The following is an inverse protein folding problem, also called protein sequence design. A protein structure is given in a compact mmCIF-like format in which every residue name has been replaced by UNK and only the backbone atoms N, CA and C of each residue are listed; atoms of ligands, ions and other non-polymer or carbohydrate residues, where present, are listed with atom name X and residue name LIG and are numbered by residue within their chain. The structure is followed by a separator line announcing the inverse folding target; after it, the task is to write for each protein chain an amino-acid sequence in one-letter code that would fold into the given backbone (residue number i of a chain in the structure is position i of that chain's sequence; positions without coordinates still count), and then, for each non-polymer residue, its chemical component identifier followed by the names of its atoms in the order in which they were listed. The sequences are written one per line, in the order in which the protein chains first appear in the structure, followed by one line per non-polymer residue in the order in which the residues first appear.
data_IF_057797319067
#
_entry.id   IF_057797319067
#
_cell.length_a   1.000
_cell.length_b   1.000
_cell.length_c   1.000
_cell.angle_alpha   90.00
_cell.angle_beta   90.00
_cell.angle_gamma   90.00
#
_symmetry.space_group_name_H-M   'P 1'
#
loop_
_entity.id
_entity.type
_entity.pdbx_description
1 polymer ?
#
# COMPACT_ATOMS: atom_id res chain seq x y z
N UNK A 1 -13.53 12.94 2.93
CA UNK A 1 -13.83 11.44 3.84
C UNK A 1 -12.22 11.04 3.01
N UNK A 2 -11.19 10.55 3.67
CA UNK A 2 -10.39 9.76 3.34
C UNK A 2 -10.55 8.13 2.79
N UNK A 3 -10.81 7.88 2.35
CA UNK A 3 -10.52 6.43 1.45
C UNK A 3 -9.62 5.54 1.59
N UNK A 4 -9.59 4.35 1.70
CA UNK A 4 -8.60 3.32 1.21
C UNK A 4 -7.83 3.75 0.70
N UNK A 5 -7.89 4.40 -0.50
CA UNK A 5 -7.64 3.85 -1.63
C UNK A 5 -6.07 5.25 -1.37
N UNK A 6 -6.86 6.79 -1.34
CA UNK A 6 -5.97 7.63 -0.63
C UNK A 6 -5.11 7.28 0.51
N UNK A 7 -5.43 6.52 1.19
CA UNK A 7 -4.30 5.88 2.23
C UNK A 7 -3.36 5.49 1.52
N UNK A 8 -3.59 4.37 0.67
CA UNK A 8 -2.46 3.57 0.48
C UNK A 8 -1.59 4.40 -1.07
N UNK A 9 -2.74 5.53 -1.51
CA UNK A 9 -1.83 6.52 -2.50
C UNK A 9 -0.14 7.04 -1.89
N UNK A 10 -0.68 7.78 -0.24
CA UNK A 10 0.33 7.96 0.37
C UNK A 10 1.73 7.55 0.77
N UNK A 11 1.37 6.05 1.02
CA UNK A 11 2.30 4.81 1.16
C UNK A 11 2.82 4.44 -0.09
N UNK A 12 1.99 4.33 -1.19
CA UNK A 12 2.84 4.28 -2.45
C UNK A 12 3.59 5.58 -2.79
N UNK A 13 3.46 7.20 -2.62
CA UNK A 13 4.51 7.92 -2.17
C UNK A 13 5.47 7.83 -2.02
N UNK A 14 5.69 7.20 -0.61
CA UNK A 14 6.77 6.88 0.21
C UNK A 14 7.70 5.96 -0.21
N UNK A 15 7.06 4.75 -0.70
CA UNK A 15 7.64 4.05 -1.64
C UNK A 15 8.96 4.35 -2.59
N UNK A 16 8.41 5.63 -3.31
CA UNK A 16 8.85 6.13 -4.58
C UNK A 16 9.96 6.99 -3.78
N UNK A 17 9.62 7.43 -2.92
CA UNK A 17 11.06 8.33 -1.73
C UNK A 17 11.71 7.38 -1.47
N UNK A 18 12.04 5.84 -0.92
CA UNK A 18 12.62 4.98 -0.33
C UNK A 18 13.82 4.41 -1.55
N UNK A 19 12.40 4.05 -3.13
CA UNK A 19 13.12 3.71 -4.49
C UNK A 19 14.43 5.07 -4.86
N UNK A 20 13.94 6.06 -4.78
CA UNK A 20 15.39 7.23 -5.11
C UNK A 20 16.45 7.19 -4.42
N UNK A 21 16.47 7.13 -2.99
CA UNK A 21 17.56 6.53 -2.02
C UNK A 21 18.29 5.32 -2.60
N UNK A 22 17.59 4.18 -2.60
CA UNK A 22 18.23 2.84 -2.78
C UNK A 22 18.78 2.74 -4.17
N UNK A 23 17.91 3.28 -5.58
CA UNK A 23 18.72 3.88 -6.92
C UNK A 23 20.15 4.07 -7.02
N UNK A 24 20.21 5.13 -6.09
CA UNK A 24 21.66 5.51 -6.01
C UNK A 24 22.75 4.22 -5.51
N UNK A 25 22.34 2.97 -5.16
CA UNK A 25 23.38 2.11 -5.61
C UNK A 25 23.28 1.28 -6.52
N UNK A 26 24.23 1.10 -7.66
CA UNK A 26 24.46 1.29 -8.72
C UNK A 26 23.68 -0.54 -9.22
N UNK A 27 24.46 -1.04 -8.15
CA UNK A 27 24.63 -2.80 -7.94
C UNK A 27 22.90 -3.29 -7.97
N UNK A 28 21.96 -2.40 -7.12
CA UNK A 28 20.96 -3.08 -7.13
C UNK A 28 19.60 -2.19 -7.18
N UNK A 29 20.23 -1.64 -8.55
CA UNK A 29 19.31 -0.64 -9.61
C UNK A 29 18.25 -1.18 -10.02
N UNK A 30 18.10 -2.58 -10.55
CA UNK A 30 17.33 -3.13 -11.27
C UNK A 30 16.29 -3.87 -9.86
N UNK A 31 16.85 -4.25 -8.72
CA UNK A 31 16.71 -5.00 -7.94
C UNK A 31 15.59 -3.97 -7.01
N UNK A 32 15.69 -2.60 -6.66
CA UNK A 32 14.91 -1.52 -6.33
C UNK A 32 13.62 -1.28 -7.12
N UNK A 33 13.90 -0.96 -8.09
CA UNK A 33 12.79 -1.03 -9.46
C UNK A 33 11.98 -2.12 -9.15
N UNK A 34 12.32 -3.53 -9.40
CA UNK A 34 11.31 -4.80 -9.39
C UNK A 34 11.05 -5.03 -8.21
N UNK A 35 11.23 -4.19 -7.04
CA UNK A 35 10.40 -4.22 -6.07
C UNK A 35 9.52 -2.91 -5.75
N UNK A 36 9.74 -1.91 -6.47
CA UNK A 36 8.52 -0.63 -6.29
C UNK A 36 7.30 -1.55 -7.44
N UNK A 37 7.94 -1.97 -8.71
CA UNK A 37 6.82 -2.52 -9.64
C UNK A 37 5.85 -3.21 -8.86
N UNK A 38 6.48 -4.58 -8.35
CA UNK A 38 5.70 -5.55 -7.50
C UNK A 38 4.91 -4.85 -6.70
N UNK A 39 5.74 -4.14 -5.60
CA UNK A 39 4.58 -3.98 -4.00
C UNK A 39 3.56 -2.69 -4.36
N UNK A 40 3.52 -1.72 -5.08
CA UNK A 40 2.81 -0.42 -5.43
C UNK A 40 1.99 -1.39 -6.54
N UNK A 41 2.07 -2.22 -7.36
CA UNK A 41 0.72 -3.31 -7.76
C UNK A 41 0.19 -3.91 -6.56
N UNK A 42 0.68 -4.68 -6.18
CA UNK A 42 -0.13 -5.09 -4.73
C UNK A 42 -1.06 -4.35 -3.75
N UNK A 43 -0.20 -3.21 -3.49
CA UNK A 43 -0.94 -2.43 -2.77
C UNK A 43 -2.29 -1.41 -3.72
N UNK A 44 -2.22 -1.28 -4.63
CA UNK A 44 -3.27 -0.63 -5.15
C UNK A 44 -4.44 -1.87 -5.71
N UNK A 45 -3.79 -3.21 -6.03
CA UNK A 45 -5.18 -4.15 -6.18
C UNK A 45 -5.60 -4.41 -4.74
N UNK A 46 -5.04 -4.52 -3.56
CA UNK A 46 -6.15 -4.97 -2.10
C UNK A 46 -6.46 -3.67 -1.72
N UNK A 47 -6.12 -2.14 -2.11
CA UNK A 47 -6.95 -1.10 -2.02
C UNK A 47 -8.14 -1.02 -3.14
N UNK A 48 -7.84 -1.31 -4.21
CA UNK A 48 -9.25 -1.81 -5.19
C UNK A 48 -10.42 -3.00 -4.56
N UNK A 49 -9.72 -4.36 -4.10
CA UNK A 49 -9.90 -5.36 -3.82
C UNK A 49 -11.48 -5.08 -2.02
N UNK A 50 -10.40 -4.04 -1.68
CA UNK A 50 -10.96 -3.77 -0.04
C UNK A 50 -12.23 -3.20 0.02
N UNK A 51 -12.10 -2.02 -1.51
CA UNK A 51 -13.66 -1.64 -1.68
C UNK A 51 -15.06 -2.93 -1.56
N UNK A 52 -14.65 -3.74 -2.55
CA UNK A 52 -15.33 -4.74 -2.82
C UNK A 52 -15.80 -5.91 -1.78
N UNK A 53 -14.74 -6.09 -0.92
CA UNK A 53 -14.87 -7.02 0.07
C UNK A 53 -16.02 -6.31 1.46
N UNK A 54 -16.55 -5.45 0.98
CA UNK A 54 -17.39 -5.04 1.66
C UNK A 54 -18.87 -5.54 1.39
N UNK A 55 -18.93 -5.54 0.02
CA UNK A 55 -20.19 -6.35 -0.80
C UNK A 55 -20.27 -7.73 -0.87
N UNK A 56 -19.71 -8.91 -0.61
CA UNK A 56 -19.17 -10.21 -0.57
C UNK A 56 -20.01 -11.39 0.98
N UNK A 57 -20.84 -11.15 1.00
CA UNK A 57 -21.09 -12.17 1.68
C UNK A 57 -22.56 -12.60 1.50
N UNK A 58 -22.77 -12.93 -0.20
CA UNK A 58 -23.93 -13.90 -0.94
C UNK A 58 -23.33 -14.81 -1.82
N UNK A 59 -23.37 -15.49 -2.12
CA UNK A 59 -23.95 -16.61 -3.23
C UNK A 59 -23.99 -16.23 -5.15
N UNK A 60 -23.88 -16.71 -5.93
CA UNK A 60 -23.73 -16.39 -7.29
C UNK A 60 -24.62 -15.30 -8.01
N UNK A 61 -24.08 -14.50 -8.82
CA UNK A 61 -25.20 -13.52 -8.89
C UNK A 61 -24.69 -13.11 -10.71
N UNK A 62 -25.60 -12.89 -11.35
CA UNK A 62 -25.99 -12.11 -12.64
C UNK A 62 -25.66 -10.68 -12.82
N UNK A 63 -25.29 -9.96 -13.78
CA UNK A 63 -24.50 -9.25 -13.92
C UNK A 63 -26.09 -7.81 -13.60
N UNK A 64 -25.81 -7.30 -12.77
CA UNK A 64 -26.68 -5.79 -12.27
C UNK A 64 -25.94 -5.06 -12.32
N UNK A 65 -26.32 -3.73 -12.88
CA UNK A 65 -25.11 -2.40 -13.19
C UNK A 65 -24.98 -1.80 -11.26
N UNK A 66 -24.07 -1.85 -11.20
CA UNK A 66 -23.71 -1.57 -9.57
C UNK A 66 -23.63 -0.22 -10.12
N UNK A 67 -24.49 1.03 -9.28
CA UNK A 67 -23.90 1.70 -8.92
C UNK A 67 -22.90 1.57 -7.96
N UNK A 68 -21.56 2.66 -7.65
CA UNK A 68 -20.63 2.62 -6.51
C UNK A 68 -21.39 3.09 -5.33
N UNK A 69 -21.69 1.97 -3.99
CA UNK A 69 -22.24 2.30 -2.73
C UNK A 69 -20.66 3.00 -2.35
N UNK A 70 -21.51 3.89 -1.78
CA UNK A 70 -19.89 4.88 -1.36
C UNK A 70 -19.36 4.42 -0.11
N UNK A 71 -18.16 4.45 -0.42
CA UNK A 71 -17.34 3.45 0.17
C UNK A 71 -17.41 3.89 2.03
N UNK A 72 -17.42 3.10 2.76
CA UNK A 72 -17.21 3.48 4.46
C UNK A 72 -16.29 3.80 4.71
N UNK A 73 -15.90 4.70 5.28
CA UNK A 73 -14.33 5.83 5.74
C UNK A 73 -13.45 4.64 6.58
N UNK A 74 -12.06 4.76 6.41
CA UNK A 74 -11.36 3.55 7.08
C UNK A 74 -11.91 4.11 8.30
N UNK A 75 -11.14 2.56 8.88
CA UNK A 75 -11.25 3.07 10.65
C UNK A 75 -10.44 3.96 10.87
N UNK A 76 -10.29 5.07 11.83
CA UNK A 76 -9.33 6.12 12.21
C UNK A 76 -8.15 5.53 12.66
N UNK A 77 -8.04 4.60 13.48
CA UNK A 77 -6.90 3.66 13.56
C UNK A 77 -6.06 3.04 12.38
N UNK A 78 -6.71 3.14 11.42
CA UNK A 78 -5.92 2.31 10.44
C UNK A 78 -5.20 3.77 9.42
N UNK A 79 -5.99 4.94 9.58
CA UNK A 79 -5.03 5.87 8.89
C UNK A 79 -3.99 6.47 9.79
N UNK A 80 -4.65 6.25 11.14
CA UNK A 80 -3.30 6.80 12.07
C UNK A 80 -1.87 5.73 12.00
N UNK A 81 -2.29 4.73 12.00
CA UNK A 81 -1.12 3.74 11.69
C UNK A 81 -0.39 3.73 10.27
N UNK A 82 -1.08 3.94 9.05
CA UNK A 82 -0.46 4.30 7.85
C UNK A 82 0.12 5.65 7.97
N UNK A 83 -0.36 6.80 8.26
CA UNK A 83 0.55 7.95 8.84
C UNK A 83 1.74 7.93 9.31
N UNK A 84 1.56 7.13 10.67
CA UNK A 84 3.03 6.71 11.19
C UNK A 84 3.93 5.90 10.65
N UNK A 85 3.51 4.94 9.54
CA UNK A 85 3.92 4.44 8.70
C UNK A 85 5.09 5.54 7.89
N UNK A 86 4.15 6.10 6.93
CA UNK A 86 4.82 7.06 6.11
C UNK A 86 5.65 7.92 6.93
N UNK A 87 5.49 8.36 8.09
CA UNK A 87 6.66 9.27 8.67
C UNK A 87 7.32 8.56 9.57
N UNK A 88 7.12 7.22 9.40
CA UNK A 88 8.63 6.35 10.11
C UNK A 88 9.65 6.13 8.62
N UNK A 89 9.27 5.85 7.68
CA UNK A 89 9.74 5.74 5.78
C UNK A 89 10.47 7.22 5.56
N UNK A 90 9.46 8.42 5.52
CA UNK A 90 10.52 9.35 5.64
C UNK A 90 11.52 10.40 6.48
N UNK A 91 11.69 9.15 7.57
CA UNK A 91 13.19 9.76 8.13
C UNK A 91 14.09 8.53 7.66
N UNK A 92 13.76 8.25 7.31
CA UNK A 92 14.87 6.97 6.30
C UNK A 92 15.91 7.64 5.43
N UNK A 93 17.30 8.11 5.66
CA UNK A 93 18.10 8.76 4.81
C UNK A 93 19.74 7.74 4.24
N UNK A 94 19.24 6.58 4.21
CA UNK A 94 20.43 5.60 4.32
C UNK A 94 20.09 4.85 3.19
N UNK A 95 20.38 4.66 1.56
CA UNK A 95 20.52 3.88 0.63
C UNK A 95 20.22 2.21 1.31
N UNK A 96 21.18 1.70 1.96
CA UNK A 96 20.85 0.03 2.30
C UNK A 96 19.93 0.10 3.68
N UNK A 97 19.43 1.02 4.09
CA UNK A 97 18.50 0.71 4.76
C UNK A 97 17.13 1.40 4.06
N UNK A 98 17.56 2.34 3.25
CA UNK A 98 15.67 1.95 2.21
C UNK A 98 15.58 1.30 1.32
N UNK A 99 16.25 0.22 0.97
CA UNK A 99 16.34 -0.92 0.45
C UNK A 99 15.27 -2.04 1.28
N UNK A 100 15.93 -2.36 2.70
CA UNK A 100 15.04 -2.81 3.85
C UNK A 100 13.78 -2.60 3.99
N UNK A 101 13.50 -1.15 4.05
CA UNK A 101 12.20 -0.55 3.94
C UNK A 101 11.40 -0.57 2.82
N UNK A 102 11.84 -0.60 1.73
CA UNK A 102 11.06 -1.16 0.24
C UNK A 102 10.26 -2.70 0.63
N UNK A 103 11.19 -3.83 1.19
CA UNK A 103 10.37 -4.55 1.85
C UNK A 103 9.17 -4.75 3.14
N UNK A 104 9.68 -3.64 3.94
CA UNK A 104 9.12 -3.50 5.04
C UNK A 104 7.90 -2.75 5.18
N UNK A 105 8.00 -1.29 4.56
CA UNK A 105 7.03 -0.40 4.48
C UNK A 105 5.60 -1.51 3.45
N UNK A 106 5.30 -2.23 2.44
CA UNK A 106 4.54 -2.75 1.63
C UNK A 106 3.94 -3.61 2.60
N UNK A 107 4.43 -3.93 3.38
CA UNK A 107 4.15 -5.53 4.29
C UNK A 107 3.90 -5.03 5.63
N UNK A 108 3.89 -4.30 6.17
CA UNK A 108 3.45 -3.21 7.08
C UNK A 108 2.03 -2.69 7.09
N UNK A 109 1.79 -1.98 5.73
CA UNK A 109 1.02 -1.46 5.21
C UNK A 109 -0.33 -2.44 5.20
N UNK A 110 0.43 -3.27 4.46
CA UNK A 110 -0.88 -4.97 3.94
C UNK A 110 -1.06 -5.47 5.25
N UNK A 111 -0.47 -6.22 6.23
CA UNK A 111 -0.69 -6.45 7.75
C UNK A 111 -1.69 -4.88 8.22
N UNK A 112 -1.86 -4.00 7.96
CA UNK A 112 -2.87 -2.58 8.85
C UNK A 112 -3.69 -2.70 8.09
N UNK A 113 -4.23 -3.38 6.71
CA UNK A 113 -5.27 -3.94 5.51
C UNK A 113 -6.13 -4.92 6.02
N UNK A 114 -5.53 -5.71 6.44
CA UNK A 114 -5.98 -6.88 7.13
C UNK A 114 -5.72 -7.91 6.39
N UNK A 115 -4.66 -8.00 5.52
CA UNK A 115 -3.96 -8.83 4.82
C UNK A 115 -2.88 -9.91 5.48
N UNK A 116 -2.93 -11.32 5.12
CA UNK A 116 -1.83 -12.25 5.49
C UNK A 116 -0.28 -11.76 5.58
N UNK A 117 0.24 -11.69 6.41
CA UNK A 117 2.08 -11.89 6.17
C UNK A 117 2.37 -13.45 5.68
N UNK A 118 2.87 -13.03 4.53
CA UNK A 118 3.36 -13.70 3.74
C UNK A 118 5.16 -13.67 3.92
#
# INVERSE_FOLDING_TARGET
MTDSRALVERVVEAIGRLVALGETIEDEWTYVHDLETVWVARLRAVAAGSGAAAHGAAAPQSPSSSHPSPALPPPPELEAALDRLVAEADMVGDPHRAIDWLSTLPQATLVALGESAW
#
